data_IF_776888401290
#
_entry.id   IF_776888401290
#
_cell.length_a   1.000
_cell.length_b   1.000
_cell.length_c   1.000
_cell.angle_alpha   90.00
_cell.angle_beta   90.00
_cell.angle_gamma   90.00
#
_symmetry.space_group_name_H-M   'P 1'
#
loop_
_entity.id
_entity.type
_entity.pdbx_description
1 polymer ?
#
# COMPACT_ATOMS: atom_id res chain seq x y z
N UNK A 1 4.82 -7.81 -42.15
CA UNK A 1 4.77 -7.37 -41.81
C UNK A 1 4.84 -7.59 -41.13
N UNK A 2 5.05 -7.42 -41.28
CA UNK A 2 5.05 -7.59 -40.87
C UNK A 2 4.23 -7.31 -39.75
N UNK A 3 4.89 -7.80 -40.10
CA UNK A 3 4.60 -7.13 -39.99
C UNK A 3 4.64 -6.94 -39.08
N UNK A 4 4.04 -7.33 -38.90
CA UNK A 4 3.93 -6.61 -38.37
C UNK A 4 4.33 -6.16 -37.32
N UNK A 5 4.87 -6.57 -37.25
CA UNK A 5 5.14 -6.51 -36.68
C UNK A 5 5.37 -5.73 -35.92
N UNK A 6 5.41 -5.53 -35.55
CA UNK A 6 5.32 -5.25 -34.72
C UNK A 6 5.83 -4.62 -33.80
N UNK A 7 5.76 -4.54 -33.63
CA UNK A 7 5.81 -4.16 -32.78
C UNK A 7 6.36 -3.15 -32.14
N UNK A 8 6.76 -2.73 -32.26
CA UNK A 8 7.00 -2.02 -32.18
C UNK A 8 5.93 -0.87 -31.19
N UNK A 9 5.11 -0.42 -31.94
CA UNK A 9 3.92 -0.04 -31.65
C UNK A 9 3.43 -1.24 -30.94
N UNK A 10 4.06 -2.60 -31.52
CA UNK A 10 3.48 -3.42 -31.00
C UNK A 10 4.17 -4.56 -30.24
N UNK A 11 4.15 -4.38 -28.86
CA UNK A 11 4.83 -4.53 -27.83
C UNK A 11 4.03 -5.69 -27.29
N UNK A 12 4.76 -7.01 -27.39
CA UNK A 12 3.68 -8.18 -26.95
C UNK A 12 3.13 -7.77 -26.00
N UNK A 13 1.55 -8.90 -25.92
CA UNK A 13 0.94 -8.90 -24.75
C UNK A 13 1.33 -8.92 -23.13
N UNK A 14 2.67 -9.54 -23.18
CA UNK A 14 3.04 -9.95 -22.05
C UNK A 14 3.95 -8.36 -21.66
N UNK A 15 3.93 -7.67 -22.60
CA UNK A 15 5.21 -6.40 -22.42
C UNK A 15 4.34 -5.49 -22.13
N UNK A 16 2.85 -5.55 -22.54
CA UNK A 16 1.61 -4.82 -22.77
C UNK A 16 0.90 -5.02 -21.25
N UNK A 17 1.41 -6.14 -20.67
CA UNK A 17 0.09 -6.12 -19.33
C UNK A 17 1.17 -6.20 -18.31
N UNK A 18 2.24 -5.89 -18.73
CA UNK A 18 3.67 -5.80 -17.27
C UNK A 18 3.76 -4.42 -17.31
N UNK A 19 3.49 -3.64 -18.59
CA UNK A 19 3.67 -2.27 -18.20
C UNK A 19 2.37 -1.36 -18.02
N UNK A 20 1.03 -2.29 -17.85
CA UNK A 20 0.10 -2.50 -17.15
C UNK A 20 0.26 -2.22 -15.59
N UNK A 21 0.36 -3.42 -15.34
CA UNK A 21 0.84 -3.89 -13.89
C UNK A 21 1.44 -2.61 -13.23
N UNK A 22 2.59 -2.38 -13.75
CA UNK A 22 3.57 -1.29 -13.14
C UNK A 22 2.93 0.30 -12.97
N UNK A 23 2.00 0.56 -14.34
CA UNK A 23 1.18 2.05 -14.10
C UNK A 23 0.34 1.55 -12.78
N UNK A 24 -0.40 0.42 -12.71
CA UNK A 24 -1.61 0.42 -11.76
C UNK A 24 -0.84 0.53 -10.26
N UNK A 25 0.10 -0.56 -10.08
CA UNK A 25 0.94 -0.73 -8.48
C UNK A 25 1.68 0.42 -8.39
N UNK A 26 2.37 1.40 -8.90
CA UNK A 26 3.75 2.32 -8.95
C UNK A 26 2.80 3.85 -9.17
N UNK A 27 1.29 3.96 -9.98
CA UNK A 27 0.92 5.03 -10.00
C UNK A 27 2.02 5.74 -11.28
N UNK A 28 2.06 5.10 -12.16
CA UNK A 28 3.01 5.17 -13.34
C UNK A 28 2.15 5.80 -14.59
N UNK A 29 2.89 5.99 -15.09
CA UNK A 29 1.90 7.26 -16.39
C UNK A 29 1.22 5.76 -17.31
N UNK A 30 -0.25 6.23 -17.63
CA UNK A 30 -1.03 5.37 -18.47
C UNK A 30 -0.30 5.06 -19.67
N UNK A 31 -0.20 3.12 -20.11
CA UNK A 31 0.34 2.67 -21.34
C UNK A 31 -0.12 3.18 -22.64
N UNK A 32 -0.12 3.57 -23.27
CA UNK A 32 -0.78 3.98 -25.03
C UNK A 32 -1.49 2.66 -25.23
N UNK A 33 -2.46 2.79 -25.00
CA UNK A 33 -3.79 2.29 -25.49
C UNK A 33 -4.99 1.95 -25.07
N UNK A 34 -4.50 2.01 -23.37
CA UNK A 34 -5.39 1.87 -22.28
C UNK A 34 -6.38 3.28 -22.08
N UNK A 35 -7.67 3.06 -21.30
CA UNK A 35 -8.62 4.19 -20.71
C UNK A 35 -7.91 4.55 -20.00
N UNK A 36 -7.93 5.80 -19.45
CA UNK A 36 -7.37 6.63 -18.75
C UNK A 36 -8.38 6.19 -17.22
N UNK A 37 -9.34 6.31 -17.40
CA UNK A 37 -10.51 6.35 -16.68
C UNK A 37 -10.79 4.93 -15.81
N UNK A 38 -10.33 3.91 -16.87
CA UNK A 38 -10.39 2.34 -16.34
C UNK A 38 -8.94 2.46 -15.80
N UNK A 39 -7.81 2.55 -16.24
CA UNK A 39 -6.74 2.45 -15.54
C UNK A 39 -6.89 3.14 -13.99
N UNK A 40 -7.18 4.33 -13.58
CA UNK A 40 -7.47 4.82 -12.35
C UNK A 40 -8.07 4.05 -11.32
N UNK A 41 -9.62 3.57 -12.07
CA UNK A 41 -10.51 2.97 -11.09
C UNK A 41 -9.62 1.63 -10.79
N UNK A 42 -8.82 0.93 -11.67
CA UNK A 42 -8.05 -0.44 -11.52
C UNK A 42 -7.03 0.06 -10.37
N UNK A 43 -6.60 0.81 -10.66
CA UNK A 43 -4.92 1.35 -9.74
C UNK A 43 -5.77 1.78 -8.53
N UNK A 44 -7.05 2.15 -8.08
CA UNK A 44 -7.34 2.25 -6.75
C UNK A 44 -7.69 0.93 -6.28
N UNK A 45 -8.45 0.31 -7.02
CA UNK A 45 -8.68 -1.06 -6.16
C UNK A 45 -7.77 -1.86 -6.05
N UNK A 46 -6.76 -1.77 -6.75
CA UNK A 46 -5.06 -2.20 -6.54
C UNK A 46 -4.28 -1.93 -5.21
N UNK A 47 -4.74 -0.40 -4.97
CA UNK A 47 -4.29 0.12 -3.94
C UNK A 47 -5.15 -0.60 -2.27
N UNK A 48 -6.44 -1.22 -2.15
CA UNK A 48 -7.47 -1.70 -1.66
C UNK A 48 -7.30 -2.91 -1.36
N UNK A 49 -6.77 -3.96 -2.74
CA UNK A 49 -6.55 -4.64 -2.55
C UNK A 49 -5.34 -4.71 -1.74
N UNK A 50 -3.88 -4.14 -1.74
CA UNK A 50 -3.10 -4.18 -1.41
C UNK A 50 -3.12 -3.43 0.35
N UNK A 51 -3.92 -3.10 0.74
CA UNK A 51 -4.82 -2.52 2.31
C UNK A 51 -4.69 -3.70 3.13
N UNK A 52 -6.07 -4.46 1.95
CA UNK A 52 -6.65 -5.39 2.44
C UNK A 52 -5.76 -6.78 3.20
N UNK A 53 -4.50 -7.20 1.57
CA UNK A 53 -3.86 -7.97 1.94
C UNK A 53 -2.70 -7.75 3.28
N UNK A 54 -2.80 -6.89 3.43
CA UNK A 54 -2.14 -5.93 4.58
C UNK A 54 -2.43 -6.11 6.12
N UNK A 55 -3.38 -5.88 5.82
CA UNK A 55 -4.83 -6.19 7.19
C UNK A 55 -5.18 -7.69 7.50
N UNK A 56 -5.20 -8.35 6.53
CA UNK A 56 -5.24 -9.78 6.87
C UNK A 56 -3.97 -10.49 7.50
N UNK A 57 -3.15 -10.02 7.12
CA UNK A 57 -1.70 -10.63 7.67
C UNK A 57 -1.03 -10.21 8.94
N UNK A 58 -1.34 -8.93 8.96
CA UNK A 58 -0.80 -8.28 10.37
C UNK A 58 -2.23 -7.45 10.95
N UNK A 59 -3.13 -8.01 11.39
CA UNK A 59 -4.35 -7.55 12.28
C UNK A 59 -3.87 -6.16 13.74
N UNK A 60 -2.98 -6.74 13.85
CA UNK A 60 -1.99 -5.77 15.00
C UNK A 60 -2.03 -4.40 14.23
N UNK A 61 -1.25 -4.56 12.99
CA UNK A 61 -0.91 -2.96 12.24
C UNK A 61 -2.00 -2.20 12.60
N UNK A 62 -2.92 -3.14 11.65
CA UNK A 62 -4.40 -2.48 11.97
C UNK A 62 -5.20 -1.36 13.16
N UNK A 63 -4.63 -2.85 14.36
CA UNK A 63 -5.12 -2.15 15.50
C UNK A 63 -4.50 -0.62 16.19
N UNK A 64 -3.30 -0.85 15.33
CA UNK A 64 -3.06 0.21 16.00
C UNK A 64 -2.63 1.66 15.12
N UNK A 65 -3.84 1.32 14.10
CA UNK A 65 -4.04 2.54 13.52
C UNK A 65 -4.95 3.42 13.59
N UNK A 66 -5.71 2.78 15.06
CA UNK A 66 -7.45 3.34 15.71
C UNK A 66 -8.36 3.50 14.27
N UNK A 67 -8.71 2.51 13.48
CA UNK A 67 -9.43 2.31 12.48
C UNK A 67 -9.30 2.88 11.27
N UNK A 68 -8.47 3.53 10.85
CA UNK A 68 -8.50 4.32 10.12
C UNK A 68 -7.30 4.07 8.92
N UNK A 69 -6.72 2.51 8.92
CA UNK A 69 -6.09 2.00 7.97
C UNK A 69 -5.49 2.24 6.98
N UNK A 70 -7.05 1.90 6.23
CA UNK A 70 -7.32 1.56 5.15
C UNK A 70 -7.04 2.94 4.02
N UNK A 71 -7.51 3.82 4.74
CA UNK A 71 -7.54 5.18 4.34
C UNK A 71 -5.90 5.85 4.69
N UNK A 72 -5.54 5.32 5.25
CA UNK A 72 -3.81 5.97 5.63
C UNK A 72 -3.26 4.92 5.03
N UNK A 73 -3.43 3.80 4.33
CA UNK A 73 -2.73 2.92 4.11
C UNK A 73 -2.20 3.22 2.48
N UNK A 74 -3.85 3.33 1.80
CA UNK A 74 -4.20 3.63 0.53
C UNK A 74 -2.94 4.98 -0.08
N UNK A 75 -3.26 6.17 1.03
CA UNK A 75 -2.84 7.11 0.76
C UNK A 75 -1.24 6.96 0.52
N UNK A 76 -0.83 6.34 1.93
CA UNK A 76 0.94 6.25 1.82
C UNK A 76 1.09 5.35 0.15
N UNK A 77 1.06 4.60 0.03
CA UNK A 77 0.73 3.32 -1.00
C UNK A 77 1.10 4.26 -2.33
N UNK A 78 0.25 4.68 -2.54
CA UNK A 78 0.18 5.42 -3.99
C UNK A 78 1.33 5.97 -4.16
N UNK A 79 2.78 6.65 -3.41
CA UNK A 79 3.30 6.81 -3.98
C UNK A 79 4.83 5.90 -3.81
N UNK A 80 4.11 4.75 -3.12
CA UNK A 80 5.32 3.44 -3.18
C UNK A 80 5.05 2.58 -3.61
N UNK A 81 5.87 1.70 -4.65
CA UNK A 81 5.34 0.84 -5.61
C UNK A 81 5.19 -0.80 -4.33
N UNK A 82 4.54 -1.34 -4.48
CA UNK A 82 4.53 -3.01 -3.93
C UNK A 82 5.82 -3.84 -4.20
N UNK A 83 6.07 -4.01 -3.29
CA UNK A 83 7.34 -5.15 -2.89
C UNK A 83 6.47 -6.72 -2.49
N UNK A 84 6.04 -6.85 -1.39
CA UNK A 84 5.86 -7.90 -0.75
C UNK A 84 4.82 -7.19 0.15
N UNK A 85 3.86 -7.98 0.56
CA UNK A 85 2.89 -7.93 1.76
C UNK A 85 3.73 -7.72 3.07
N UNK A 86 4.30 -8.04 3.13
CA UNK A 86 5.52 -7.87 4.61
C UNK A 86 5.97 -6.92 4.43
N UNK A 87 6.99 -6.29 3.53
CA UNK A 87 7.47 -5.05 3.41
C UNK A 87 6.54 -4.00 3.33
N UNK A 88 5.51 -4.21 2.65
CA UNK A 88 4.49 -2.90 2.74
C UNK A 88 4.17 -2.70 3.87
N UNK A 89 3.82 -3.54 5.12
CA UNK A 89 3.48 -3.31 6.23
C UNK A 89 4.32 -2.49 7.34
N UNK A 90 5.95 -3.21 6.88
CA UNK A 90 6.89 -2.44 7.52
C UNK A 90 7.14 -1.01 7.37
N UNK A 91 6.98 -0.72 5.93
CA UNK A 91 7.26 0.30 5.24
C UNK A 91 6.21 1.45 5.52
N UNK A 92 5.44 1.09 5.51
CA UNK A 92 3.80 1.53 6.17
C UNK A 92 4.41 2.00 7.46
N UNK A 93 4.09 1.13 8.40
CA UNK A 93 3.98 1.23 9.95
C UNK A 93 5.40 2.06 9.78
N UNK A 94 6.41 2.36 9.72
CA UNK A 94 7.68 2.67 9.56
C UNK A 94 7.39 4.62 9.12
N UNK A 95 7.22 4.67 8.50
CA UNK A 95 6.49 5.95 7.35
C UNK A 95 5.38 6.74 8.76
N UNK A 96 4.58 5.70 9.27
CA UNK A 96 3.55 6.68 10.46
C UNK A 96 4.02 6.70 11.42
N UNK A 97 5.21 6.15 12.05
CA UNK A 97 5.69 5.82 13.56
C UNK A 97 4.87 4.59 14.30
N UNK A 98 4.47 4.17 13.65
CA UNK A 98 3.78 2.56 14.16
C UNK A 98 4.64 1.62 14.87
N UNK A 99 4.65 1.24 16.19
CA UNK A 99 5.37 0.24 16.74
C UNK A 99 4.12 -0.82 16.64
N UNK A 100 4.22 -1.57 15.95
CA UNK A 100 3.59 -2.94 15.66
C UNK A 100 4.30 -4.42 15.99
N UNK A 101 5.04 -4.69 15.93
CA UNK A 101 6.41 -5.62 16.29
C UNK A 101 6.25 -6.12 17.37
N UNK A 102 5.63 -5.56 18.71
CA UNK A 102 5.88 -5.95 19.84
C UNK A 102 4.55 -7.18 19.96
N UNK A 103 5.14 -7.80 20.81
CA UNK A 103 4.21 -8.97 21.47
C UNK A 103 2.81 -8.81 21.67
N UNK A 104 1.76 -9.33 21.73
CA UNK A 104 0.73 -8.93 21.89
C UNK A 104 0.78 -8.14 23.24
N UNK A 105 1.12 -8.83 24.31
CA UNK A 105 0.75 -8.97 25.37
C UNK A 105 1.87 -7.33 25.79
N UNK A 106 3.40 -7.47 25.43
CA UNK A 106 3.86 -6.41 25.33
C UNK A 106 3.58 -4.82 24.80
N UNK A 107 2.99 -5.42 23.60
CA UNK A 107 2.44 -4.22 22.72
C UNK A 107 1.32 -3.18 23.50
N UNK A 108 0.33 -4.06 23.85
CA UNK A 108 -0.87 -4.03 25.29
C UNK A 108 -0.16 -3.02 26.45
N UNK A 109 0.47 -3.33 26.98
CA UNK A 109 1.48 -2.64 28.04
C UNK A 109 1.90 -1.32 27.26
N UNK A 110 2.90 -1.20 26.50
CA UNK A 110 3.45 -0.16 26.10
C UNK A 110 2.27 0.54 25.43
N UNK A 111 1.33 0.35 25.25
CA UNK A 111 -0.02 1.51 24.15
C UNK A 111 -0.49 1.81 25.46
N UNK A 112 -0.42 1.19 26.96
CA UNK A 112 -1.11 1.91 28.26
C UNK A 112 0.02 2.94 28.52
N UNK A 113 0.94 2.64 28.67
CA UNK A 113 1.74 3.53 29.48
C UNK A 113 2.15 4.98 28.23
N UNK A 114 2.24 4.73 27.24
CA UNK A 114 1.83 6.01 26.22
C UNK A 114 0.47 6.65 26.78
N UNK A 115 -0.23 6.49 26.96
CA UNK A 115 -1.45 7.20 27.10
C UNK A 115 -0.57 7.87 28.49
N UNK A 116 -0.67 7.15 29.65
CA UNK A 116 -0.56 7.63 30.66
C UNK A 116 0.47 8.55 30.67
N UNK A 117 1.38 8.74 29.73
CA UNK A 117 2.41 9.49 29.65
C UNK A 117 2.02 10.90 28.78
N UNK A 118 1.06 10.99 27.92
CA UNK A 118 0.73 11.91 27.23
C UNK A 118 -0.25 12.49 28.17
N UNK A 119 -0.96 11.86 28.97
CA UNK A 119 -1.99 12.31 29.71
C UNK A 119 -1.29 13.31 31.05
N UNK A 120 -0.21 12.89 31.87
CA UNK A 120 1.12 13.25 32.20
C UNK A 120 1.18 14.64 31.55
N UNK A 121 1.95 14.47 30.79
CA UNK A 121 2.45 15.98 29.85
C UNK A 121 1.71 16.79 29.59
N UNK A 122 0.19 16.41 29.38
CA UNK A 122 -1.21 17.54 29.27
C UNK A 122 -1.51 17.74 30.15
N UNK A 123 -0.94 17.39 31.37
CA UNK A 123 -1.12 18.03 32.81
C UNK A 123 0.16 19.15 33.38
N UNK A 124 0.97 19.17 32.80
CA UNK A 124 2.32 19.63 33.08
C UNK A 124 1.78 21.55 32.61
#
# INVERSE_FOLDING_TARGET
MSAGSGPAPHATLAERQAALVRALVAGAATPVGFDVDAVAAAAEALLHKRAHEVARRFPLLVHACDGDFTARFTTWAREHPKTTTSADAAAFAAAEGIDWNATPRRWAVSRLFRRHRAAGRGAR
#
